data_IF_557503397674
#
_entry.id   IF_557503397674
#
_cell.length_a   1.000
_cell.length_b   1.000
_cell.length_c   1.000
_cell.angle_alpha   90.00
_cell.angle_beta   90.00
_cell.angle_gamma   90.00
#
_symmetry.space_group_name_H-M   'P 1'
#
loop_
_entity.id
_entity.type
_entity.pdbx_description
1 polymer ?
#
# COMPACT_ATOMS: atom_id res chain seq x y z
N UNK A 1 10.01 0.83 71.94
CA UNK A 1 10.67 1.24 70.85
C UNK A 1 9.68 0.11 70.05
N UNK A 2 9.31 -0.93 69.91
CA UNK A 2 8.83 -1.54 68.77
C UNK A 2 7.48 -1.26 68.25
N UNK A 3 6.61 -0.52 68.94
CA UNK A 3 5.24 -0.05 68.56
C UNK A 3 5.46 1.22 67.86
N UNK A 4 6.10 2.26 67.81
CA UNK A 4 6.35 2.86 67.06
C UNK A 4 6.66 3.16 65.37
N UNK A 5 7.61 1.78 65.37
CA UNK A 5 7.82 0.95 63.89
C UNK A 5 6.93 0.52 63.33
N UNK A 6 6.07 0.01 64.34
CA UNK A 6 4.67 -0.51 63.33
C UNK A 6 3.73 1.00 63.42
N UNK A 7 3.78 1.69 63.50
CA UNK A 7 2.31 2.91 62.97
C UNK A 7 3.26 3.81 62.03
N UNK A 8 4.46 3.97 62.04
CA UNK A 8 5.01 4.60 60.58
C UNK A 8 4.79 3.46 59.41
N UNK A 9 4.56 2.78 59.31
CA UNK A 9 4.50 1.47 58.47
C UNK A 9 3.04 1.43 57.81
N UNK A 10 1.99 1.70 58.84
CA UNK A 10 0.93 1.52 58.20
C UNK A 10 0.26 3.13 57.62
N UNK A 11 1.12 4.47 58.11
CA UNK A 11 1.32 5.62 57.49
C UNK A 11 1.57 6.02 56.03
N UNK A 12 2.60 5.29 55.82
CA UNK A 12 2.85 4.59 54.20
C UNK A 12 2.08 3.99 52.99
N UNK A 13 1.66 2.92 53.57
CA UNK A 13 0.26 3.07 52.69
C UNK A 13 -1.02 2.71 53.11
N UNK A 14 -1.43 4.35 53.49
CA UNK A 14 -2.32 5.21 53.09
C UNK A 14 -2.93 5.32 51.68
N UNK A 15 -3.00 4.37 50.64
CA UNK A 15 -3.46 4.25 49.83
C UNK A 15 -3.75 5.18 49.28
N UNK A 16 -4.06 6.71 49.01
CA UNK A 16 -4.94 7.47 47.75
C UNK A 16 -5.09 6.59 47.03
N UNK A 17 -6.01 5.59 46.99
CA UNK A 17 -6.19 5.45 45.67
C UNK A 17 -7.20 6.59 44.81
N UNK A 18 -7.19 6.17 43.60
CA UNK A 18 -7.62 6.97 42.73
C UNK A 18 -8.93 7.50 42.78
N UNK A 19 -9.71 8.51 43.18
CA UNK A 19 -11.41 8.59 43.14
C UNK A 19 -11.81 7.82 41.79
N UNK A 20 -12.72 6.91 41.72
CA UNK A 20 -13.59 6.60 41.25
C UNK A 20 -14.05 7.78 40.23
N UNK A 21 -14.53 8.85 40.75
CA UNK A 21 -14.65 9.94 39.97
C UNK A 21 -13.98 10.57 38.55
N UNK A 22 -12.75 10.51 39.43
CA UNK A 22 -11.30 10.87 38.60
C UNK A 22 -11.19 9.78 37.28
N UNK A 23 -11.27 8.26 37.58
CA UNK A 23 -11.45 7.17 36.13
C UNK A 23 -12.69 7.80 35.58
N UNK A 24 -13.45 7.84 36.26
CA UNK A 24 -14.57 7.90 35.12
C UNK A 24 -14.36 9.28 34.21
N UNK A 25 -14.02 10.14 34.59
CA UNK A 25 -13.73 11.74 33.62
C UNK A 25 -12.88 11.63 32.65
N UNK A 26 -11.57 10.43 33.48
CA UNK A 26 -10.69 10.17 32.42
C UNK A 26 -11.41 9.47 31.19
N UNK A 27 -12.22 8.04 31.30
CA UNK A 27 -12.39 7.69 30.32
C UNK A 27 -13.15 8.32 29.33
N UNK A 28 -14.18 8.88 29.24
CA UNK A 28 -15.13 10.05 29.28
C UNK A 28 -14.20 10.84 27.94
N UNK A 29 -13.37 11.66 28.42
CA UNK A 29 -12.59 12.38 27.45
C UNK A 29 -11.70 11.63 26.52
N UNK A 30 -11.36 10.49 26.77
CA UNK A 30 -10.40 9.29 25.79
C UNK A 30 -11.89 9.25 24.82
N UNK A 31 -12.71 9.16 25.59
CA UNK A 31 -13.95 8.51 24.50
C UNK A 31 -14.40 9.46 23.55
N UNK A 32 -14.19 10.64 24.06
CA UNK A 32 -14.86 12.25 22.91
C UNK A 32 -13.33 12.40 22.19
N UNK A 33 -12.36 11.90 22.76
CA UNK A 33 -11.15 11.84 21.31
C UNK A 33 -10.76 11.23 20.58
N UNK A 34 -11.29 9.84 21.12
CA UNK A 34 -11.20 8.33 20.05
C UNK A 34 -12.44 8.66 19.00
N UNK A 35 -13.87 9.24 19.44
CA UNK A 35 -14.77 9.68 18.42
C UNK A 35 -14.28 10.03 17.66
N UNK A 36 -13.77 11.50 17.53
CA UNK A 36 -13.77 12.18 16.41
C UNK A 36 -12.26 12.18 15.49
N UNK A 37 -11.08 10.90 16.50
CA UNK A 37 -10.10 10.75 15.53
C UNK A 37 -9.83 9.56 14.66
N UNK A 38 -11.14 8.41 14.97
CA UNK A 38 -11.47 7.66 14.41
C UNK A 38 -11.56 7.54 12.83
N UNK A 39 -12.69 8.55 12.25
CA UNK A 39 -13.14 8.75 10.50
C UNK A 39 -11.68 9.67 10.70
N UNK A 40 -10.98 10.71 10.82
CA UNK A 40 -10.05 10.97 10.44
C UNK A 40 -9.00 10.11 10.41
N UNK A 41 -8.39 8.81 11.02
CA UNK A 41 -7.44 8.14 10.76
C UNK A 41 -7.62 7.04 9.80
N UNK A 42 -9.17 6.71 9.66
CA UNK A 42 -9.43 6.16 8.60
C UNK A 42 -8.99 6.44 7.05
N UNK A 43 -9.39 7.83 6.95
CA UNK A 43 -9.39 8.80 5.18
C UNK A 43 -7.79 8.88 5.04
N UNK A 44 -6.85 8.94 6.42
CA UNK A 44 -5.21 9.06 6.26
C UNK A 44 -4.82 7.78 6.05
N UNK A 45 -5.09 6.50 6.90
CA UNK A 45 -4.62 5.22 5.80
C UNK A 45 -5.05 4.69 4.64
N UNK A 46 -6.57 4.94 4.09
CA UNK A 46 -7.00 5.07 2.78
C UNK A 46 -5.88 5.75 2.14
N UNK A 47 -5.45 7.56 2.14
CA UNK A 47 -4.81 8.23 1.36
C UNK A 47 -3.16 7.25 1.52
N UNK A 48 -2.99 6.93 2.76
CA UNK A 48 -0.96 6.65 2.74
C UNK A 48 -1.44 4.84 1.64
N UNK A 49 -2.38 4.31 1.87
CA UNK A 49 -2.36 3.02 0.80
C UNK A 49 -2.76 3.54 -0.51
N UNK A 50 -2.91 4.63 -0.76
CA UNK A 50 -3.17 4.62 -2.27
C UNK A 50 -1.58 5.24 -2.65
N UNK A 51 -1.08 6.63 -1.70
CA UNK A 51 0.04 6.89 -1.86
C UNK A 51 1.44 5.86 -2.09
N UNK A 52 1.13 4.18 -1.33
CA UNK A 52 1.97 3.60 -1.56
C UNK A 52 1.77 2.93 -3.03
N UNK A 53 0.44 2.81 -3.49
CA UNK A 53 -0.22 1.67 -5.04
C UNK A 53 0.51 2.61 -6.15
N UNK A 54 0.71 4.13 -5.96
CA UNK A 54 1.32 5.11 -6.80
C UNK A 54 3.03 5.00 -6.59
N UNK A 55 3.25 4.99 -5.72
CA UNK A 55 4.88 4.67 -5.51
C UNK A 55 5.20 3.53 -6.24
N UNK A 56 4.17 2.49 -5.93
CA UNK A 56 4.71 1.06 -6.56
C UNK A 56 4.84 0.86 -7.72
N UNK A 57 3.47 2.01 -8.70
CA UNK A 57 3.45 2.08 -10.04
C UNK A 57 4.50 2.72 -10.39
N UNK A 58 5.11 3.70 -10.22
CA UNK A 58 6.22 4.50 -10.60
C UNK A 58 7.52 3.70 -10.46
N UNK A 59 7.59 3.07 -9.41
CA UNK A 59 9.02 1.91 -9.46
C UNK A 59 8.62 0.63 -11.18
N UNK A 60 7.96 0.29 -10.95
CA UNK A 60 7.01 -0.62 -11.82
C UNK A 60 7.65 0.01 -13.20
N UNK A 61 7.12 1.71 -13.20
CA UNK A 61 7.19 2.65 -14.33
C UNK A 61 8.74 3.04 -14.72
N UNK A 62 9.65 3.04 -13.86
CA UNK A 62 11.03 2.84 -13.66
C UNK A 62 11.41 1.92 -14.77
N UNK A 63 11.43 0.45 -14.18
CA UNK A 63 11.67 -1.06 -14.79
C UNK A 63 11.07 -1.24 -15.97
N UNK A 64 9.98 -0.55 -16.18
CA UNK A 64 9.63 -0.55 -17.91
C UNK A 64 10.48 0.24 -18.76
N UNK A 65 10.60 1.42 -17.99
CA UNK A 65 11.24 2.36 -18.81
C UNK A 65 12.92 1.86 -19.25
N UNK A 66 13.14 1.26 -18.51
CA UNK A 66 14.65 0.81 -18.49
C UNK A 66 14.82 -0.49 -19.22
N UNK A 67 13.72 -1.24 -19.12
CA UNK A 67 13.56 -2.61 -20.19
C UNK A 67 13.66 -2.19 -21.42
N UNK A 68 12.59 -0.95 -21.85
CA UNK A 68 12.09 -0.66 -23.22
C UNK A 68 13.44 0.27 -23.66
N UNK A 69 14.91 0.60 -22.87
CA UNK A 69 16.02 1.20 -23.65
C UNK A 69 16.68 0.16 -23.99
N UNK A 70 16.45 -1.37 -23.93
CA UNK A 70 16.72 -2.35 -24.98
C UNK A 70 15.83 -2.74 -25.93
N UNK A 71 16.73 -2.62 -27.06
CA UNK A 71 16.06 -2.68 -28.07
C UNK A 71 15.38 -3.79 -28.44
N UNK A 72 15.73 -5.04 -28.60
CA UNK A 72 14.86 -6.24 -28.24
C UNK A 72 13.56 -6.61 -27.36
N UNK A 73 13.76 -5.48 -26.51
CA UNK A 73 13.16 -6.06 -25.29
C UNK A 73 11.88 -4.93 -26.00
N UNK A 74 11.88 -3.51 -26.46
CA UNK A 74 11.19 -3.14 -27.13
C UNK A 74 10.50 -3.18 -28.31
N UNK A 75 10.80 -4.13 -28.99
CA UNK A 75 9.96 -4.83 -29.91
C UNK A 75 9.16 -6.09 -29.65
N UNK A 76 9.28 -6.70 -27.92
CA UNK A 76 8.30 -7.32 -27.78
C UNK A 76 8.08 -7.04 -26.25
N UNK A 77 7.73 -5.65 -26.48
CA UNK A 77 6.73 -5.01 -25.12
C UNK A 77 5.39 -5.53 -25.48
N UNK A 78 4.96 -5.87 -24.10
CA UNK A 78 3.70 -6.34 -24.24
C UNK A 78 2.69 -6.62 -23.02
N UNK A 79 1.75 -6.01 -23.25
CA UNK A 79 0.65 -4.95 -22.11
C UNK A 79 -0.38 -6.75 -20.99
N UNK A 80 0.25 -6.47 -19.71
CA UNK A 80 -0.11 -7.79 -19.39
C UNK A 80 0.05 -7.06 -17.73
N UNK A 81 -0.54 -8.04 -16.74
CA UNK A 81 -0.40 -8.08 -15.28
C UNK A 81 1.15 -8.27 -14.58
N UNK A 82 1.26 -7.20 -13.36
CA UNK A 82 3.28 -7.42 -12.75
C UNK A 82 3.14 -8.82 -12.46
N UNK A 83 1.88 -9.78 -12.50
CA UNK A 83 2.29 -10.75 -11.61
C UNK A 83 2.06 -11.51 -12.40
N UNK A 84 1.88 -11.53 -13.67
CA UNK A 84 2.30 -12.56 -14.67
C UNK A 84 3.16 -12.44 -15.22
N UNK A 85 3.61 -10.98 -15.49
CA UNK A 85 5.31 -10.70 -16.12
C UNK A 85 6.27 -10.98 -15.45
N UNK A 86 6.20 -11.51 -13.85
CA UNK A 86 7.70 -11.48 -13.14
C UNK A 86 7.17 -13.12 -12.62
N UNK A 87 6.18 -13.83 -13.26
CA UNK A 87 5.94 -15.31 -12.96
C UNK A 87 6.51 -16.07 -14.47
N UNK A 88 6.09 -15.55 -15.61
CA UNK A 88 6.32 -15.80 -16.62
C UNK A 88 7.17 -16.35 -17.33
N UNK A 89 7.67 -17.51 -18.45
CA UNK A 89 8.69 -17.89 -18.67
C UNK A 89 9.52 -16.72 -19.78
N UNK A 90 10.44 -16.33 -19.25
CA UNK A 90 10.80 -15.41 -20.33
C UNK A 90 11.68 -15.31 -21.40
N UNK A 91 11.86 -16.85 -21.74
CA UNK A 91 12.89 -17.26 -22.48
C UNK A 91 13.49 -16.82 -23.92
N UNK A 92 11.82 -16.73 -24.36
CA UNK A 92 11.48 -16.36 -25.12
C UNK A 92 11.32 -14.37 -25.77
N UNK A 93 10.99 -14.15 -24.20
CA UNK A 93 10.39 -12.38 -24.89
C UNK A 93 11.57 -11.57 -23.85
N UNK A 94 12.06 -11.10 -23.98
CA UNK A 94 13.34 -9.70 -23.86
C UNK A 94 12.89 -8.68 -22.83
N UNK A 95 11.40 -8.51 -23.04
CA UNK A 95 10.69 -7.43 -22.62
C UNK A 95 10.96 -7.78 -21.19
N UNK A 96 9.78 -9.15 -20.74
CA UNK A 96 9.68 -10.38 -19.59
C UNK A 96 11.38 -10.22 -18.88
N UNK A 97 12.08 -10.66 -19.66
CA UNK A 97 13.85 -11.16 -19.19
C UNK A 97 14.03 -9.97 -18.24
N UNK A 98 14.48 -8.86 -19.06
CA UNK A 98 14.57 -7.14 -18.58
C UNK A 98 14.11 -6.91 -17.45
N UNK A 99 12.63 -7.20 -17.56
CA UNK A 99 11.67 -6.93 -16.50
C UNK A 99 11.83 -7.40 -15.08
N UNK A 100 11.78 -8.57 -15.55
CA UNK A 100 12.33 -9.53 -14.46
C UNK A 100 13.90 -9.62 -13.85
N UNK A 101 15.06 -9.50 -14.63
CA UNK A 101 16.27 -8.82 -14.65
C UNK A 101 16.27 -7.61 -13.37
N UNK A 102 15.19 -6.68 -13.36
CA UNK A 102 14.79 -5.75 -12.86
C UNK A 102 14.24 -5.72 -11.28
N UNK A 103 12.99 -5.92 -11.52
CA UNK A 103 12.22 -6.17 -10.59
C UNK A 103 12.02 -6.84 -9.56
N UNK A 104 13.28 -8.32 -10.35
CA UNK A 104 13.22 -9.89 -9.53
C UNK A 104 12.02 -10.57 -9.92
N UNK A 105 12.36 -12.19 -10.63
CA UNK A 105 11.15 -12.81 -11.27
C UNK A 105 10.96 -13.56 -9.55
N UNK A 106 9.33 -13.80 -9.67
CA UNK A 106 8.69 -14.23 -8.73
C UNK A 106 8.12 -16.11 -8.73
N UNK A 107 8.22 -17.00 -8.12
CA UNK A 107 8.17 -18.10 -8.23
C UNK A 107 6.62 -17.92 -8.07
N UNK A 108 5.61 -17.23 -7.58
CA UNK A 108 4.22 -17.27 -7.34
C UNK A 108 4.24 -15.98 -7.45
N UNK A 109 2.94 -15.78 -8.55
CA UNK A 109 1.87 -14.21 -8.42
C UNK A 109 1.86 -13.61 -7.51
N UNK A 110 1.36 -14.43 -6.28
CA UNK A 110 1.07 -13.74 -4.97
C UNK A 110 2.23 -13.00 -4.37
N UNK A 111 3.22 -13.29 -4.78
CA UNK A 111 4.37 -12.52 -4.39
C UNK A 111 4.73 -11.33 -5.52
N UNK A 112 4.37 -11.24 -5.85
CA UNK A 112 4.45 -10.02 -6.91
C UNK A 112 3.82 -8.75 -6.25
N UNK A 113 4.27 -7.57 -6.61
CA UNK A 113 3.53 -6.38 -5.96
C UNK A 113 1.72 -6.06 -6.00
N UNK A 114 1.45 -5.85 -5.37
CA UNK A 114 0.08 -5.95 -5.00
C UNK A 114 -0.66 -4.48 -4.69
N UNK A 115 -1.20 -3.59 -5.28
CA UNK A 115 -2.28 -2.76 -4.37
C UNK A 115 -2.82 -3.04 -3.23
N UNK A 116 -2.10 -2.09 -2.40
CA UNK A 116 -2.96 -1.88 -1.08
C UNK A 116 -4.38 -1.15 -0.89
N UNK A 117 -4.78 -0.14 -1.63
CA UNK A 117 -5.80 0.51 -1.91
C UNK A 117 -7.29 -0.67 -1.94
N UNK A 118 -8.05 -0.39 -1.68
CA UNK A 118 -9.26 -1.68 -2.02
C UNK A 118 -8.70 -2.94 -2.49
N UNK A 119 -7.33 -3.31 -1.68
CA UNK A 119 -6.62 -4.81 -2.17
C UNK A 119 -8.33 -5.88 -2.20
N UNK A 120 -8.83 -5.85 -1.94
CA UNK A 120 -10.28 -6.65 -2.21
C UNK A 120 -10.71 -6.36 -3.69
N UNK A 121 -10.27 -5.31 -4.29
CA UNK A 121 -11.10 -5.16 -5.89
C UNK A 121 -9.98 -5.17 -6.70
N UNK A 122 -8.80 -4.85 -6.22
CA UNK A 122 -8.00 -4.36 -7.27
C UNK A 122 -6.49 -5.22 -6.49
N UNK A 123 -6.46 -6.60 -7.39
CA UNK A 123 -5.35 -7.32 -7.00
C UNK A 123 -3.86 -7.53 -7.78
N UNK A 124 -3.73 -6.77 -8.61
CA UNK A 124 -2.65 -6.57 -9.12
C UNK A 124 -2.61 -5.03 -10.08
N UNK A 125 -1.31 -4.98 -10.55
CA UNK A 125 -0.85 -3.65 -11.65
C UNK A 125 -0.81 -4.12 -13.02
N UNK A 126 -1.77 -3.34 -13.94
CA UNK A 126 -1.51 -3.91 -15.35
C UNK A 126 -1.14 -2.87 -16.32
N UNK A 127 0.27 -2.88 -17.00
CA UNK A 127 0.81 -2.55 -17.84
C UNK A 127 0.18 -2.56 -19.01
N UNK A 128 -0.01 -1.55 -19.86
CA UNK A 128 -0.70 -1.24 -20.72
C UNK A 128 -0.19 -0.09 -21.89
N UNK A 129 0.54 -1.06 -22.99
CA UNK A 129 1.08 -0.14 -23.74
C UNK A 129 0.24 -0.08 -25.09
N UNK A 130 0.13 1.45 -25.51
CA UNK A 130 -0.62 2.07 -27.13
C UNK A 130 -0.04 1.68 -27.59
N UNK A 131 -0.57 2.13 -28.77
CA UNK A 131 -0.19 1.57 -30.52
C UNK A 131 1.06 2.32 -30.51
N UNK A 132 1.50 3.68 -29.87
CA UNK A 132 2.96 4.75 -30.09
C UNK A 132 3.78 3.84 -28.93
N UNK A 133 3.65 3.04 -28.52
CA UNK A 133 4.90 2.86 -27.52
C UNK A 133 4.95 3.37 -26.26
N UNK A 134 4.24 4.12 -26.08
CA UNK A 134 3.98 4.71 -25.22
C UNK A 134 3.25 3.86 -24.18
N UNK A 135 3.06 3.74 -22.81
CA UNK A 135 2.77 3.14 -21.73
C UNK A 135 2.10 3.98 -20.65
N UNK A 136 0.94 3.08 -20.01
CA UNK A 136 0.42 3.22 -18.69
C UNK A 136 0.14 2.18 -17.75
N UNK A 137 0.66 2.56 -16.62
CA UNK A 137 -0.09 1.44 -15.46
C UNK A 137 -1.52 1.87 -14.65
N UNK A 138 -1.99 0.74 -14.88
CA UNK A 138 -3.22 0.87 -14.19
C UNK A 138 -3.28 0.14 -12.79
N UNK A 139 -3.92 0.42 -12.14
CA UNK A 139 -4.60 -1.00 -11.26
C UNK A 139 -5.52 -1.68 -11.30
N UNK A 140 -5.55 -3.01 -11.36
CA UNK A 140 -6.32 -3.94 -11.60
C UNK A 140 -6.15 -5.27 -12.32
N UNK A 141 -6.34 -6.32 -12.48
CA UNK A 141 -6.33 -7.64 -12.81
C UNK A 141 -5.99 -6.84 -14.71
N UNK A 142 -7.08 -6.82 -14.74
CA UNK A 142 -7.17 -6.54 -16.77
C UNK A 142 -7.02 -4.54 -16.73
N UNK A 143 -6.60 -4.59 -18.10
CA UNK A 143 -7.15 -2.87 -18.43
C UNK A 143 -8.27 -2.43 -18.16
N UNK A 144 -8.57 -1.77 -17.45
CA UNK A 144 -9.80 -0.99 -16.97
C UNK A 144 -10.95 -0.94 -18.68
N UNK A 145 -12.23 -0.85 -18.15
CA UNK A 145 -13.35 -0.49 -19.10
C UNK A 145 -12.56 1.08 -19.67
N UNK A 146 -12.82 1.89 -20.67
CA UNK A 146 -12.79 2.94 -21.20
C UNK A 146 -12.91 3.88 -20.09
N UNK A 147 -14.13 3.77 -19.64
CA UNK A 147 -14.78 4.78 -18.52
C UNK A 147 -14.05 5.02 -17.43
N UNK A 148 -13.55 3.62 -16.80
CA UNK A 148 -12.96 3.86 -15.83
C UNK A 148 -11.03 3.82 -15.59
N UNK A 149 -10.53 3.56 -17.26
CA UNK A 149 -9.47 3.79 -17.16
C UNK A 149 -8.79 5.22 -16.82
N UNK A 150 -9.36 6.68 -16.67
CA UNK A 150 -9.12 8.07 -16.29
C UNK A 150 -8.84 7.58 -14.74
N UNK A 151 -10.07 6.95 -14.20
CA UNK A 151 -10.14 6.61 -12.82
C UNK A 151 -8.97 6.18 -11.83
N UNK A 152 -8.46 4.94 -12.35
CA UNK A 152 -7.57 3.82 -12.23
C UNK A 152 -6.42 4.14 -12.50
N UNK A 153 -6.05 4.87 -13.69
CA UNK A 153 -4.61 5.40 -14.11
C UNK A 153 -3.50 5.80 -12.55
N UNK A 154 -2.59 4.88 -12.81
CA UNK A 154 -1.65 5.23 -11.44
C UNK A 154 -0.15 6.10 -12.06
N UNK A 155 0.46 5.84 -13.00
CA UNK A 155 0.72 6.18 -14.29
C UNK A 155 0.88 6.75 -15.60
N UNK A 156 0.98 7.74 -16.51
CA UNK A 156 1.89 8.63 -15.84
C UNK A 156 1.38 10.11 -14.86
N UNK A 157 0.00 9.93 -15.41
CA UNK A 157 -0.71 10.85 -13.86
C UNK A 157 -1.50 10.04 -13.57
N UNK A 158 -1.71 10.58 -12.25
CA UNK A 158 -3.05 9.83 -11.28
C UNK A 158 -4.09 10.08 -11.48
N UNK A 159 -4.78 8.98 -11.63
CA UNK A 159 -6.22 9.11 -11.92
C UNK A 159 -7.08 9.33 -10.45
N UNK A 160 -8.29 9.86 -10.78
CA UNK A 160 -9.04 10.56 -9.26
C UNK A 160 -9.30 9.71 -8.75
N UNK A 161 -9.20 8.34 -8.32
CA UNK A 161 -9.58 7.39 -7.52
C UNK A 161 -8.14 7.39 -6.55
N UNK A 162 -7.63 7.66 -6.97
CA UNK A 162 -6.01 7.83 -6.49
C UNK A 162 -5.38 9.47 -6.08
N UNK A 163 -6.47 10.84 -5.97
CA UNK A 163 -6.25 11.79 -5.64
C UNK A 163 -6.72 11.44 -3.95
#
# INVERSE_FOLDING_TARGET
MEREKKKEIRKALNNKGFSLVELIIVIAIIAILAGVLAPQLIKYLDKSKKAADVQTAQTIATAVNVALANEAAYEKAVSQKISVALTADATNNAFLKELQDILGKVSDGSKAPKPKYKSDVYKDFYIYFKPDKTFEIYVGDDLPNTEDQVSLILYPTVGTQYK
#
